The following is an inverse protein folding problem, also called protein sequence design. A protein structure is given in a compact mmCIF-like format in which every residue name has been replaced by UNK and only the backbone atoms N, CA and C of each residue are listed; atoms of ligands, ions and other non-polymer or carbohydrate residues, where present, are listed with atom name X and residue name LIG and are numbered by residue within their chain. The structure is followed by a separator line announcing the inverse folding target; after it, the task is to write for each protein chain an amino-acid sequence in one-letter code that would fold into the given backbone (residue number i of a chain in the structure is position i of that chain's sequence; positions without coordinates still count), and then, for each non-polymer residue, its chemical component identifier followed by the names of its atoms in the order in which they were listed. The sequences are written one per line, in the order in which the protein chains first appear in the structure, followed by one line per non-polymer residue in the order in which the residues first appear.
data_IF_352297171961
#
_entry.id   IF_352297171961
#
_cell.length_a   1.000
_cell.length_b   1.000
_cell.length_c   1.000
_cell.angle_alpha   90.00
_cell.angle_beta   90.00
_cell.angle_gamma   90.00
#
_symmetry.space_group_name_H-M   'P 1'
#
loop_
_entity.id
_entity.type
_entity.pdbx_description
1 polymer ?
#
# COMPACT_ATOMS: atom_id res chain seq x y z
N UNK A 1 11.95 11.61 42.33
CA UNK A 1 11.72 13.42 41.77
C UNK A 1 11.91 13.50 40.19
N UNK A 2 10.97 13.17 39.41
CA UNK A 2 10.75 13.62 38.32
C UNK A 2 10.43 15.30 37.75
N UNK A 3 10.83 16.57 37.46
CA UNK A 3 9.93 17.23 37.25
C UNK A 3 10.39 17.34 35.57
N UNK A 4 8.58 17.39 35.26
CA UNK A 4 8.04 17.57 33.78
C UNK A 4 8.82 18.78 33.33
N UNK A 5 9.55 18.48 32.25
CA UNK A 5 10.08 19.58 31.57
C UNK A 5 8.98 20.10 31.13
N UNK A 6 8.69 21.81 31.37
CA UNK A 6 7.48 22.23 30.58
C UNK A 6 7.63 22.40 29.09
N UNK A 7 5.88 21.79 28.47
CA UNK A 7 6.23 21.82 26.63
C UNK A 7 5.82 23.51 26.62
N UNK A 8 6.88 24.24 26.48
CA UNK A 8 6.43 25.78 26.43
C UNK A 8 5.20 25.66 25.04
N UNK A 9 4.30 25.81 26.02
CA UNK A 9 2.90 26.55 25.22
C UNK A 9 3.27 27.80 24.77
N UNK A 10 3.59 27.59 23.13
CA UNK A 10 3.73 28.89 21.92
C UNK A 10 2.52 29.43 22.72
N UNK A 11 1.91 30.53 23.60
CA UNK A 11 0.52 30.99 23.74
C UNK A 11 0.40 31.60 22.58
N UNK A 12 -0.33 30.56 21.94
CA UNK A 12 -0.68 31.48 20.72
C UNK A 12 -1.19 33.03 20.85
N UNK A 13 -0.84 34.09 20.63
CA UNK A 13 -1.08 35.27 20.72
C UNK A 13 -2.45 34.84 20.32
N UNK A 14 -3.44 35.48 21.23
CA UNK A 14 -5.25 35.00 20.68
C UNK A 14 -5.18 35.67 19.70
N UNK A 15 -5.58 35.46 18.41
CA UNK A 15 -5.95 36.01 17.12
C UNK A 15 -6.69 37.11 17.08
N UNK A 16 -7.48 37.10 17.83
CA UNK A 16 -8.53 38.25 19.08
C UNK A 16 -7.63 39.37 19.27
N UNK A 17 -6.59 39.30 19.75
CA UNK A 17 -5.67 40.28 20.31
C UNK A 17 -4.70 40.84 19.38
N UNK A 18 -4.47 40.60 18.22
CA UNK A 18 -3.59 40.85 17.02
C UNK A 18 -4.73 41.24 16.48
N UNK A 19 -5.90 41.07 16.06
CA UNK A 19 -6.66 41.50 15.21
C UNK A 19 -7.15 43.13 15.79
N UNK A 20 -7.85 42.62 17.35
CA UNK A 20 -7.79 44.55 17.87
C UNK A 20 -6.66 45.24 17.12
N UNK A 21 -5.61 44.99 18.06
CA UNK A 21 -4.55 45.69 17.10
C UNK A 21 -4.83 46.52 16.08
N UNK A 22 -4.91 45.42 15.19
CA UNK A 22 -4.93 45.74 13.50
C UNK A 22 -5.94 46.59 12.98
N UNK A 23 -7.19 46.98 13.98
CA UNK A 23 -8.52 47.46 13.90
C UNK A 23 -8.88 48.58 14.44
N UNK A 24 -7.91 48.74 15.36
CA UNK A 24 -7.75 50.53 16.52
C UNK A 24 -6.54 50.87 15.93
N UNK A 25 -6.00 50.33 15.02
CA UNK A 25 -4.82 51.19 14.60
C UNK A 25 -4.73 52.69 13.51
N UNK A 26 -6.35 52.74 13.30
CA UNK A 26 -7.28 53.43 12.04
C UNK A 26 -7.85 54.39 13.43
N UNK A 27 -7.66 55.38 13.75
CA UNK A 27 -8.29 56.31 14.52
C UNK A 27 -9.17 57.29 13.82
N UNK A 28 -10.25 57.18 14.57
CA UNK A 28 -11.21 58.79 14.83
C UNK A 28 -12.40 58.89 13.83
N UNK A 29 -13.34 58.64 14.62
CA UNK A 29 -14.97 59.16 14.25
C UNK A 29 -16.05 58.52 14.05
N UNK A 30 -16.74 59.22 15.04
CA UNK A 30 -18.63 58.99 14.79
C UNK A 30 -19.00 57.82 15.90
N UNK A 31 -20.18 57.71 16.29
CA UNK A 31 -21.11 56.71 17.19
C UNK A 31 -21.34 55.64 16.20
N UNK A 32 -21.83 55.89 14.97
CA UNK A 32 -22.29 55.21 14.00
C UNK A 32 -21.54 54.09 13.41
N UNK A 33 -20.18 54.21 13.03
CA UNK A 33 -18.58 53.58 12.90
C UNK A 33 -18.77 52.73 13.70
N UNK A 34 -18.82 52.86 15.19
CA UNK A 34 -18.04 51.74 16.55
C UNK A 34 -19.31 50.44 16.06
N UNK A 35 -20.47 50.36 15.34
CA UNK A 35 -21.63 49.20 15.48
C UNK A 35 -20.65 48.03 14.29
N UNK A 36 -20.56 48.91 13.17
CA UNK A 36 -20.05 48.68 11.65
C UNK A 36 -18.05 47.61 12.15
N UNK A 37 -17.77 48.36 12.90
CA UNK A 37 -16.12 48.41 13.31
C UNK A 37 -16.13 46.97 14.15
N UNK A 38 -16.89 46.98 15.06
CA UNK A 38 -17.34 45.78 15.90
C UNK A 38 -17.83 44.29 15.20
N UNK A 39 -19.04 44.73 14.41
CA UNK A 39 -18.71 43.52 13.52
C UNK A 39 -18.07 43.28 11.97
N UNK A 40 -17.34 44.29 11.86
CA UNK A 40 -16.04 43.54 11.13
C UNK A 40 -15.20 43.20 12.02
N UNK A 41 -15.04 43.18 13.52
CA UNK A 41 -13.91 42.58 14.17
C UNK A 41 -13.97 41.31 14.41
N UNK A 42 -15.66 40.95 14.75
CA UNK A 42 -15.95 39.67 15.07
C UNK A 42 -16.15 38.54 13.90
N UNK A 43 -16.02 39.14 13.08
CA UNK A 43 -16.37 38.44 11.14
C UNK A 43 -14.83 38.30 11.41
N UNK A 44 -13.76 39.07 11.39
CA UNK A 44 -12.33 39.23 11.16
C UNK A 44 -11.61 37.53 12.33
N UNK A 45 -12.27 38.08 13.58
CA UNK A 45 -11.42 37.24 14.63
C UNK A 45 -12.13 35.56 14.14
N UNK A 46 -13.55 35.29 14.11
CA UNK A 46 -14.07 34.41 13.82
C UNK A 46 -13.06 33.90 12.55
N UNK A 47 -12.98 34.63 11.60
CA UNK A 47 -11.84 33.60 9.74
C UNK A 47 -10.59 33.43 10.78
N UNK A 48 -9.76 34.45 11.50
CA UNK A 48 -8.40 34.03 12.22
C UNK A 48 -8.81 32.91 13.30
N UNK A 49 -9.78 32.68 14.01
CA UNK A 49 -9.86 31.23 14.81
C UNK A 49 -10.22 29.88 13.83
N UNK A 50 -11.16 29.91 13.03
CA UNK A 50 -11.21 29.34 11.57
C UNK A 50 -9.88 28.99 11.73
N UNK A 51 -8.74 29.95 10.74
CA UNK A 51 -7.90 29.90 10.22
C UNK A 51 -6.80 28.92 11.27
N UNK A 52 -6.68 29.79 12.50
CA UNK A 52 -5.60 28.96 13.47
C UNK A 52 -5.81 27.56 14.11
N UNK A 53 -7.25 27.50 13.90
CA UNK A 53 -7.67 25.57 14.49
C UNK A 53 -7.40 25.12 13.18
N UNK A 54 -7.53 25.24 11.68
CA UNK A 54 -7.51 24.79 10.12
C UNK A 54 -5.63 24.50 10.75
N UNK A 55 -4.90 25.13 10.61
CA UNK A 55 -3.63 24.85 10.84
C UNK A 55 -3.19 24.13 12.23
N UNK A 56 -3.74 24.14 13.24
CA UNK A 56 -3.62 23.55 14.57
C UNK A 56 -4.11 21.90 13.92
N UNK A 57 -5.31 21.76 13.29
CA UNK A 57 -5.95 20.17 12.65
C UNK A 57 -4.62 19.80 11.50
N UNK A 58 -3.83 20.78 11.02
CA UNK A 58 -2.95 20.46 9.93
C UNK A 58 -1.32 19.77 10.40
N UNK A 59 -1.04 20.80 11.64
CA UNK A 59 -0.24 20.14 12.61
C UNK A 59 -0.32 19.12 13.61
N UNK A 60 -1.50 18.57 13.83
CA UNK A 60 -2.15 17.05 14.51
C UNK A 60 -2.07 16.08 13.21
N UNK A 61 -2.26 16.27 12.33
CA UNK A 61 -1.71 15.40 11.37
C UNK A 61 -0.63 14.65 10.70
N UNK A 62 0.36 16.24 10.76
CA UNK A 62 1.58 15.61 10.26
C UNK A 62 2.47 15.11 11.78
N UNK A 63 2.25 15.72 12.80
CA UNK A 63 2.70 14.83 14.01
C UNK A 63 2.01 13.37 14.17
N UNK A 64 1.07 13.11 14.07
CA UNK A 64 0.45 11.35 13.50
C UNK A 64 1.29 10.90 12.91
N UNK A 65 1.19 11.39 11.29
CA UNK A 65 2.42 10.78 10.43
C UNK A 65 4.19 10.47 11.08
N UNK A 66 4.72 11.50 11.60
CA UNK A 66 6.00 11.28 12.14
C UNK A 66 5.59 10.59 13.28
N UNK A 67 4.83 10.38 14.36
CA UNK A 67 4.35 9.05 14.98
C UNK A 67 4.65 7.37 14.22
N UNK A 68 3.52 7.34 13.59
CA UNK A 68 3.82 6.48 12.77
C UNK A 68 5.46 5.80 12.07
N UNK A 69 5.83 6.94 11.37
CA UNK A 69 7.26 6.22 10.86
C UNK A 69 8.34 6.33 12.20
N UNK A 70 7.99 6.79 13.30
CA UNK A 70 9.07 6.53 14.47
C UNK A 70 8.49 4.93 14.87
N UNK A 71 6.86 4.73 14.47
CA UNK A 71 6.67 2.87 14.92
C UNK A 71 7.36 1.97 14.34
N UNK A 72 7.60 2.70 13.00
CA UNK A 72 7.96 1.77 11.65
C UNK A 72 9.53 1.05 11.91
N UNK A 73 10.19 2.04 12.26
CA UNK A 73 11.61 1.99 12.58
C UNK A 73 12.23 0.94 13.64
N UNK A 74 13.60 0.36 13.68
CA UNK A 74 14.03 -0.26 13.87
C UNK A 74 14.48 0.25 15.53
N UNK A 75 14.91 1.64 15.42
CA UNK A 75 15.72 2.62 16.44
C UNK A 75 14.39 3.49 16.54
N UNK A 76 14.18 3.73 18.30
CA UNK A 76 12.96 4.08 18.82
C UNK A 76 13.56 5.22 19.57
N UNK A 77 15.21 5.60 19.43
CA UNK A 77 15.55 6.77 20.46
C UNK A 77 14.96 8.12 19.69
N UNK A 78 15.01 9.33 21.02
CA UNK A 78 14.31 10.35 20.10
C UNK A 78 15.00 10.81 19.66
N UNK A 79 14.64 10.46 18.54
CA UNK A 79 15.42 11.31 16.87
C UNK A 79 14.35 12.64 16.57
N UNK A 80 15.40 13.46 16.41
CA UNK A 80 14.81 15.25 15.92
C UNK A 80 13.71 14.69 14.80
N UNK A 81 12.92 15.87 14.16
CA UNK A 81 13.14 15.10 12.89
C UNK A 81 13.48 15.59 11.96
N UNK A 82 14.42 15.76 11.83
CA UNK A 82 15.39 16.01 10.75
C UNK A 82 16.27 14.71 10.50
N UNK A 83 16.66 13.97 11.83
CA UNK A 83 17.33 12.88 11.59
C UNK A 83 16.47 11.42 11.26
N UNK A 84 15.17 11.55 12.04
CA UNK A 84 13.79 10.72 11.85
C UNK A 84 13.83 10.55 10.50
N UNK A 85 13.53 11.44 9.56
CA UNK A 85 13.77 11.67 7.85
C UNK A 85 14.67 10.81 7.09
N UNK A 86 15.68 11.25 7.95
CA UNK A 86 17.04 10.80 7.13
C UNK A 86 17.27 9.09 7.61
N UNK A 87 17.00 9.11 8.65
CA UNK A 87 16.87 7.58 8.57
C UNK A 87 15.95 6.72 8.32
N UNK A 88 14.24 7.25 8.34
CA UNK A 88 13.48 6.43 7.15
C UNK A 88 14.12 6.57 5.89
N UNK A 89 14.54 7.24 4.88
CA UNK A 89 15.34 7.45 3.89
C UNK A 89 16.30 6.35 4.20
N UNK A 90 17.19 6.54 4.89
CA UNK A 90 17.71 5.23 4.69
C UNK A 90 18.08 3.91 4.66
N UNK A 91 16.75 3.93 5.86
CA UNK A 91 16.10 2.14 5.70
C UNK A 91 14.98 1.75 4.55
N UNK A 92 14.97 2.78 4.26
CA UNK A 92 13.83 2.13 2.46
C UNK A 92 14.93 1.88 1.72
N UNK A 93 16.17 2.81 1.28
CA UNK A 93 16.89 2.46 0.48
C UNK A 93 17.69 1.06 0.80
N UNK A 94 18.13 0.84 2.34
CA UNK A 94 18.59 -0.52 2.75
C UNK A 94 17.08 -1.84 1.89
N UNK A 95 16.26 -1.90 2.63
CA UNK A 95 15.22 -2.76 2.05
C UNK A 95 14.98 -2.75 0.86
N UNK A 96 15.30 -1.90 -0.30
CA UNK A 96 15.26 -1.97 -1.25
C UNK A 96 16.51 -2.64 -2.00
N UNK A 97 17.60 -2.52 -1.50
CA UNK A 97 18.70 -3.57 -1.76
C UNK A 97 18.91 -4.66 -1.53
N UNK A 98 18.39 -5.02 0.16
CA UNK A 98 18.01 -6.12 0.32
C UNK A 98 17.55 -6.93 -0.46
N UNK A 99 16.13 -6.41 -0.94
CA UNK A 99 14.98 -7.22 -2.04
C UNK A 99 15.55 -7.58 -3.26
N UNK A 100 16.58 -6.34 -3.91
CA UNK A 100 17.11 -7.00 -4.99
C UNK A 100 17.90 -7.60 -4.96
N UNK A 101 19.32 -7.42 -3.96
CA UNK A 101 20.18 -8.82 -3.41
C UNK A 101 19.59 -10.36 -3.24
N UNK A 102 17.82 -10.38 -3.62
CA UNK A 102 17.59 -11.75 -2.72
C UNK A 102 16.79 -12.00 -4.14
N UNK A 103 16.35 -10.91 -5.21
CA UNK A 103 16.21 -11.44 -6.44
C UNK A 103 17.16 -11.53 -7.20
N UNK A 104 17.29 -12.69 -7.50
CA UNK A 104 18.53 -13.02 -8.72
C UNK A 104 18.85 -12.31 -9.71
N UNK A 105 19.86 -11.47 -9.69
CA UNK A 105 19.90 -10.78 -11.21
C UNK A 105 20.28 -11.82 -12.25
N UNK A 106 19.27 -12.00 -13.27
CA UNK A 106 19.40 -12.74 -14.45
C UNK A 106 20.47 -12.53 -15.12
N UNK A 107 21.56 -13.33 -14.73
CA UNK A 107 22.19 -13.17 -16.22
C UNK A 107 22.93 -14.81 -15.98
N UNK A 108 22.56 -15.79 -16.06
CA UNK A 108 22.61 -16.92 -17.06
C UNK A 108 22.35 -18.28 -17.52
N UNK A 109 22.42 -18.48 -18.37
CA UNK A 109 20.81 -19.75 -19.08
C UNK A 109 21.17 -21.04 -18.41
N UNK A 110 21.18 -21.28 -17.01
CA UNK A 110 21.06 -22.38 -16.07
C UNK A 110 20.14 -22.47 -15.60
N UNK A 111 19.01 -22.93 -16.05
CA UNK A 111 18.36 -23.78 -14.45
C UNK A 111 18.05 -23.62 -13.07
N UNK A 112 17.99 -22.48 -13.12
CA UNK A 112 17.69 -21.81 -11.63
C UNK A 112 16.54 -20.51 -11.89
N UNK A 113 15.45 -20.77 -12.20
CA UNK A 113 14.21 -20.61 -11.65
C UNK A 113 13.64 -20.34 -10.18
N UNK A 114 14.44 -21.13 -8.88
CA UNK A 114 14.32 -21.45 -7.43
C UNK A 114 14.19 -20.46 -7.15
N UNK A 115 15.41 -19.43 -7.62
CA UNK A 115 15.43 -18.14 -6.09
C UNK A 115 15.01 -16.68 -6.52
N UNK A 116 14.12 -16.45 -7.05
CA UNK A 116 13.05 -15.99 -6.61
C UNK A 116 11.43 -15.97 -6.44
N UNK A 117 11.50 -16.29 -5.24
CA UNK A 117 10.36 -16.47 -4.09
C UNK A 117 9.53 -15.70 -3.89
N UNK A 118 10.23 -14.34 -4.23
CA UNK A 118 9.39 -13.09 -3.41
C UNK A 118 8.26 -13.04 -4.69
N UNK A 119 6.95 -12.64 -4.22
CA UNK A 119 6.10 -12.52 -4.86
C UNK A 119 6.45 -10.62 -5.04
N UNK A 120 6.11 -10.57 -6.81
CA UNK A 120 6.02 -9.43 -7.27
C UNK A 120 4.78 -8.18 -6.93
N UNK A 121 4.53 -6.96 -7.21
CA UNK A 121 3.35 -6.24 -6.88
C UNK A 121 2.63 -6.27 -7.95
N UNK A 122 2.99 -7.09 -9.12
CA UNK A 122 2.15 -7.03 -10.53
C UNK A 122 1.81 -8.18 -10.56
N UNK A 123 0.81 -8.59 -11.16
CA UNK A 123 0.02 -9.99 -11.45
C UNK A 123 1.37 -10.37 -13.05
N UNK A 124 1.63 -11.34 -12.30
CA UNK A 124 2.65 -12.08 -13.57
C UNK A 124 2.55 -13.20 -13.91
N UNK A 125 2.73 -13.55 -15.12
CA UNK A 125 2.38 -15.45 -15.76
C UNK A 125 3.08 -15.72 -16.80
N UNK A 126 4.37 -16.24 -16.24
CA UNK A 126 5.49 -16.78 -17.36
C UNK A 126 5.76 -18.28 -17.20
N UNK A 127 5.17 -19.00 -19.02
CA UNK A 127 5.34 -20.38 -19.40
C UNK A 127 6.59 -20.81 -19.63
N UNK A 128 7.09 -21.91 -19.21
CA UNK A 128 8.52 -22.73 -20.30
C UNK A 128 8.55 -23.88 -20.28
N UNK A 129 8.46 -24.21 -21.55
CA UNK A 129 8.44 -25.72 -21.70
C UNK A 129 9.74 -26.25 -21.63
N UNK A 130 10.04 -27.11 -20.68
CA UNK A 130 11.11 -27.87 -19.67
C UNK A 130 11.56 -29.33 -21.12
N UNK A 131 10.36 -29.96 -21.89
CA UNK A 131 10.54 -31.14 -22.11
C UNK A 131 9.53 -32.21 -22.58
N UNK A 132 9.78 -33.04 -22.89
CA UNK A 132 8.30 -34.12 -23.07
C UNK A 132 9.83 -35.65 -22.76
N UNK A 133 8.61 -36.50 -21.96
CA UNK A 133 9.33 -37.60 -21.10
C UNK A 133 8.80 -38.31 -22.92
N UNK A 134 10.11 -39.47 -23.03
CA UNK A 134 10.02 -39.91 -24.19
C UNK A 134 9.70 -40.87 -24.03
N UNK A 135 9.38 -42.07 -22.61
CA UNK A 135 8.77 -43.09 -22.48
C UNK A 135 7.02 -42.77 -22.63
N UNK A 136 6.69 -41.54 -22.29
CA UNK A 136 5.21 -41.54 -22.05
C UNK A 136 4.33 -40.27 -23.33
N UNK A 137 5.27 -40.30 -24.16
CA UNK A 137 4.84 -38.43 -24.60
C UNK A 137 4.17 -37.83 -24.35
N UNK A 138 4.87 -37.72 -23.25
CA UNK A 138 4.22 -36.31 -22.37
C UNK A 138 5.07 -34.87 -21.95
N UNK A 139 4.21 -33.85 -22.22
CA UNK A 139 4.98 -32.50 -22.66
C UNK A 139 4.89 -31.78 -20.79
N UNK A 140 6.21 -31.74 -20.27
CA UNK A 140 6.33 -31.01 -18.77
C UNK A 140 6.57 -29.27 -19.37
N UNK A 141 5.69 -28.38 -18.24
CA UNK A 141 5.58 -27.01 -18.25
C UNK A 141 5.58 -26.43 -17.17
N UNK A 142 6.48 -25.43 -17.00
CA UNK A 142 7.10 -24.76 -16.00
C UNK A 142 5.66 -23.64 -15.94
N UNK A 143 5.07 -23.19 -14.76
CA UNK A 143 4.43 -22.13 -15.19
C UNK A 143 4.72 -21.29 -13.90
N UNK A 144 5.16 -20.55 -13.76
CA UNK A 144 5.53 -19.52 -12.39
C UNK A 144 3.78 -18.21 -12.98
N UNK A 145 3.20 -17.71 -11.75
CA UNK A 145 2.06 -17.45 -11.75
C UNK A 145 2.93 -16.51 -10.11
N UNK A 146 1.78 -14.98 -10.17
CA UNK A 146 1.98 -14.25 -8.72
C UNK A 146 0.94 -13.18 -9.60
N UNK A 147 -0.32 -13.16 -8.05
CA UNK A 147 -1.30 -12.54 -7.97
C UNK A 147 -1.90 -12.57 -6.88
N UNK A 148 -3.26 -12.12 -6.34
CA UNK A 148 -3.45 -11.84 -5.18
C UNK A 148 -3.99 -13.05 -4.42
N UNK A 149 -3.50 -13.49 -2.97
CA UNK A 149 -3.87 -14.39 -2.03
C UNK A 149 -4.84 -14.15 -1.58
N UNK A 150 -6.10 -15.52 -2.72
CA UNK A 150 -7.59 -15.42 -2.29
C UNK A 150 -7.78 -17.01 -1.61
N UNK A 151 -8.62 -16.76 -0.49
CA UNK A 151 -8.42 -18.17 -0.40
C UNK A 151 -9.28 -19.35 -0.86
N UNK A 152 -9.90 -18.84 -2.51
CA UNK A 152 -10.36 -20.42 -3.72
C UNK A 152 -9.50 -20.34 -4.34
N UNK A 153 -8.34 -19.66 -4.44
CA UNK A 153 -7.11 -19.61 -5.40
C UNK A 153 -6.66 -20.97 -6.01
N UNK A 154 -6.64 -22.00 -4.83
CA UNK A 154 -5.63 -23.14 -4.57
C UNK A 154 -6.95 -24.19 -5.64
N UNK A 155 -8.38 -24.16 -5.04
CA UNK A 155 -9.08 -24.83 -5.48
C UNK A 155 -9.46 -24.53 -7.33
N UNK A 156 -9.13 -23.25 -7.88
CA UNK A 156 -10.07 -22.49 -8.80
C UNK A 156 -8.29 -23.08 -9.72
N UNK A 157 -7.16 -23.23 -9.18
CA UNK A 157 -5.94 -23.47 -9.76
C UNK A 157 -6.32 -25.05 -10.07
N UNK A 158 -6.51 -26.19 -9.32
CA UNK A 158 -6.48 -27.46 -9.20
C UNK A 158 -7.73 -27.83 -10.30
N UNK A 159 -8.62 -27.42 -10.35
CA UNK A 159 -9.80 -27.16 -11.57
C UNK A 159 -9.44 -27.03 -12.77
N UNK A 160 -8.74 -25.61 -12.78
CA UNK A 160 -8.38 -25.36 -14.09
C UNK A 160 -6.99 -26.06 -14.81
N UNK A 161 -6.57 -26.73 -14.07
CA UNK A 161 -5.38 -27.49 -14.51
C UNK A 161 -5.94 -29.14 -14.79
N UNK A 162 -7.06 -29.37 -13.84
CA UNK A 162 -7.91 -30.53 -14.30
C UNK A 162 -8.74 -30.53 -15.63
N UNK A 163 -9.41 -28.85 -16.28
CA UNK A 163 -9.75 -29.03 -17.47
C UNK A 163 -8.77 -28.82 -18.48
N UNK A 164 -7.64 -28.51 -18.35
CA UNK A 164 -6.82 -28.74 -19.83
C UNK A 164 -5.87 -30.15 -19.61
N UNK A 165 -6.14 -31.51 -18.93
CA UNK A 165 -5.33 -32.31 -18.18
C UNK A 165 -3.93 -32.61 -18.07
N UNK A 166 -3.82 -30.88 -17.19
CA UNK A 166 -2.42 -30.91 -16.72
C UNK A 166 -2.84 -31.79 -15.16
N UNK A 167 -1.71 -32.64 -14.69
CA UNK A 167 -1.20 -32.97 -13.97
C UNK A 167 -0.34 -32.15 -12.86
N UNK A 168 0.11 -31.99 -11.68
CA UNK A 168 1.05 -31.11 -11.11
C UNK A 168 1.53 -31.85 -10.66
N UNK A 169 3.32 -31.96 -11.10
CA UNK A 169 3.90 -33.21 -10.41
C UNK A 169 4.53 -32.29 -8.89
N UNK A 170 5.09 -31.09 -8.93
CA UNK A 170 5.42 -29.99 -8.25
C UNK A 170 4.79 -28.77 -7.96
N UNK A 171 4.26 -28.24 -7.03
CA UNK A 171 4.35 -27.04 -6.58
C UNK A 171 5.09 -26.37 -5.75
N UNK A 172 5.43 -25.28 -5.66
CA UNK A 172 6.08 -24.00 -4.96
C UNK A 172 5.11 -22.88 -4.24
N UNK A 173 4.93 -22.21 -3.35
CA UNK A 173 4.01 -21.39 -2.87
C UNK A 173 4.72 -20.28 -2.29
N UNK A 174 4.59 -19.28 -2.20
CA UNK A 174 5.04 -18.45 -1.42
C UNK A 174 3.90 -17.43 -1.00
N UNK A 175 3.68 -17.15 0.16
CA UNK A 175 2.73 -15.69 0.29
C UNK A 175 3.55 -14.49 0.78
N UNK A 176 3.37 -13.74 0.76
CA UNK A 176 3.95 -12.24 1.14
C UNK A 176 2.45 -11.20 0.95
N UNK A 177 2.27 -10.23 1.66
CA UNK A 177 1.32 -8.98 1.81
C UNK A 177 0.08 -9.59 1.10
N UNK A 178 -0.18 -10.39 0.95
CA UNK A 178 -1.79 -10.89 0.41
C UNK A 178 -1.64 -11.16 -0.89
N UNK A 179 -0.18 -11.24 -1.37
CA UNK A 179 0.04 -11.68 -2.73
C UNK A 179 0.83 -12.92 -2.54
N UNK A 180 0.61 -14.54 -3.58
CA UNK A 180 0.83 -15.54 -3.73
C UNK A 180 1.47 -15.73 -5.32
N UNK A 181 3.08 -16.16 -5.11
CA UNK A 181 3.54 -16.66 -5.97
C UNK A 181 3.83 -18.37 -6.29
N UNK A 182 3.03 -18.83 -7.70
CA UNK A 182 3.23 -20.00 -7.60
C UNK A 182 4.25 -20.40 -8.32
N UNK A 183 5.44 -21.44 -8.27
CA UNK A 183 6.24 -22.26 -9.52
C UNK A 183 5.31 -23.37 -9.42
N UNK A 184 4.98 -23.95 -10.65
CA UNK A 184 4.07 -24.83 -10.68
C UNK A 184 4.77 -26.13 -11.90
N UNK A 185 5.41 -26.96 -11.58
CA UNK A 185 5.46 -28.43 -13.02
C UNK A 185 4.12 -29.35 -13.38
N UNK A 186 3.82 -28.63 -14.38
CA UNK A 186 2.47 -29.34 -14.75
C UNK A 186 3.27 -30.06 -16.06
N UNK A 187 2.28 -31.36 -15.44
CA UNK A 187 2.40 -32.54 -16.73
C UNK A 187 1.18 -32.35 -17.97
N UNK A 188 1.46 -32.17 -19.12
CA UNK A 188 0.28 -31.67 -19.89
C UNK A 188 0.08 -33.39 -20.83
N UNK A 189 -0.82 -34.11 -21.62
CA UNK A 189 -0.91 -34.92 -22.05
C UNK A 189 -1.67 -35.14 -23.71
N UNK A 190 -1.49 -35.49 -24.67
CA UNK A 190 -2.08 -35.54 -25.82
C UNK A 190 -2.64 -34.01 -26.58
N UNK A 191 -1.36 -32.69 -26.20
CA UNK A 191 -1.75 -31.72 -27.07
C UNK A 191 -0.18 -31.54 -27.46
N UNK A 192 -0.07 -30.87 -28.71
CA UNK A 192 1.33 -30.56 -28.88
C UNK A 192 1.67 -29.45 -28.10
N UNK A 193 2.68 -28.88 -28.34
CA UNK A 193 3.49 -28.27 -27.66
C UNK A 193 2.91 -26.38 -27.58
N UNK A 194 2.57 -26.58 -28.69
CA UNK A 194 1.76 -24.33 -28.93
C UNK A 194 0.95 -24.68 -27.93
N UNK A 195 -0.04 -26.07 -28.40
CA UNK A 195 -1.88 -26.15 -27.55
C UNK A 195 -1.43 -26.41 -26.57
N UNK A 196 -0.69 -27.08 -25.97
CA UNK A 196 -0.63 -27.20 -24.31
C UNK A 196 -0.26 -26.29 -23.89
N UNK A 197 1.03 -25.24 -24.19
CA UNK A 197 0.96 -23.82 -23.48
C UNK A 197 0.13 -22.91 -23.90
N UNK A 198 -0.69 -22.93 -24.60
CA UNK A 198 -1.55 -21.88 -25.30
C UNK A 198 -2.78 -22.38 -24.32
N UNK A 199 -3.31 -23.55 -23.99
CA UNK A 199 -4.40 -24.03 -23.37
C UNK A 199 -4.27 -24.16 -21.53
N UNK A 200 -3.26 -24.04 -21.29
CA UNK A 200 -2.37 -23.95 -20.00
C UNK A 200 -2.22 -22.57 -19.76
N UNK A 201 -1.89 -21.75 -20.39
CA UNK A 201 -1.99 -20.50 -20.44
C UNK A 201 -3.00 -19.44 -19.80
N UNK A 202 -4.11 -19.77 -20.83
CA UNK A 202 -5.30 -19.50 -20.99
C UNK A 202 -6.30 -20.00 -19.44
N UNK A 203 -5.95 -20.98 -19.19
CA UNK A 203 -6.69 -21.97 -17.86
C UNK A 203 -6.01 -21.13 -16.81
N UNK A 204 -4.60 -20.79 -16.54
CA UNK A 204 -4.29 -20.05 -15.32
C UNK A 204 -4.65 -18.18 -15.67
N UNK A 205 -4.54 -18.00 -16.50
CA UNK A 205 -4.97 -16.48 -16.87
C UNK A 205 -6.23 -16.19 -16.40
N UNK A 206 -7.28 -17.09 -16.57
CA UNK A 206 -8.79 -17.21 -16.12
C UNK A 206 -8.55 -17.07 -14.36
N UNK A 207 -8.03 -17.74 -13.85
CA UNK A 207 -7.69 -18.21 -12.62
C UNK A 207 -6.95 -16.98 -12.26
N UNK A 208 -6.39 -16.12 -12.39
CA UNK A 208 -5.72 -14.77 -12.32
C UNK A 208 -6.40 -14.04 -11.90
N UNK A 209 -7.20 -13.77 -13.52
CA UNK A 209 -8.07 -12.62 -13.66
C UNK A 209 -9.49 -12.31 -12.94
N UNK A 210 -10.08 -13.47 -11.79
CA UNK A 210 -11.01 -13.64 -10.98
C UNK A 210 -10.63 -13.09 -9.94
N UNK A 211 -9.78 -12.60 -9.31
CA UNK A 211 -9.48 -11.53 -8.65
C UNK A 211 -9.73 -10.49 -8.05
N UNK A 212 -9.81 -9.74 -9.71
CA UNK A 212 -9.88 -8.21 -9.80
C UNK A 212 -11.67 -8.00 -10.01
N UNK A 213 -12.61 -9.05 -9.53
CA UNK A 213 -13.54 -8.17 -9.51
C UNK A 213 -14.34 -8.21 -8.19
N UNK A 214 -13.53 -8.84 -7.09
CA UNK A 214 -14.18 -8.84 -5.40
C UNK A 214 -13.24 -8.05 -4.79
N UNK A 215 -12.66 -6.95 -5.35
CA UNK A 215 -12.81 -5.39 -4.55
C UNK A 215 -13.76 -4.46 -4.37
N UNK A 216 -14.80 -4.76 -4.59
CA UNK A 216 -15.95 -3.91 -3.51
C UNK A 216 -15.12 -3.92 -1.76
N UNK A 217 -15.48 -2.94 -1.24
CA UNK A 217 -14.89 -2.76 0.30
C UNK A 217 -16.52 -3.25 1.04
N UNK A 218 -17.11 -4.31 0.81
CA UNK A 218 -18.01 -5.11 1.76
C UNK A 218 -17.77 -4.52 3.56
N UNK A 219 -18.42 -2.90 3.33
CA UNK A 219 -18.53 -2.81 4.63
C UNK A 219 -18.72 -1.07 4.52
N UNK A 220 -20.05 -0.59 4.62
CA UNK A 220 -20.91 0.27 3.96
C UNK A 220 -22.05 -0.22 5.24
N UNK A 221 -21.81 -0.11 6.75
CA UNK A 221 -23.30 0.11 7.42
C UNK A 221 -24.06 1.03 7.32
N UNK A 222 -25.82 0.47 7.14
CA UNK A 222 -26.54 1.68 6.59
C UNK A 222 -26.42 2.70 7.54
N UNK A 223 -26.12 3.98 8.03
CA UNK A 223 -26.87 4.71 8.73
C UNK A 223 -28.05 4.77 8.58
N UNK A 224 -29.21 4.54 9.45
CA UNK A 224 -30.29 4.78 9.50
C UNK A 224 -30.49 6.62 10.27
N UNK A 225 -30.28 7.16 8.92
CA UNK A 225 -30.94 8.65 9.21
C UNK A 225 -32.77 8.50 9.54
N UNK A 226 -33.12 8.19 10.97
CA UNK A 226 -34.29 8.77 11.14
C UNK A 226 -34.50 9.91 11.74
N UNK A 227 -34.92 10.99 11.09
CA UNK A 227 -35.63 11.85 11.38
C UNK A 227 -37.23 11.97 11.07
N UNK A 228 -37.76 11.73 12.23
CA UNK A 228 -38.86 12.40 12.78
C UNK A 228 -38.70 13.11 14.04
#
# INVERSE_FOLDING_TARGET
MMQYLPTHGYELSNCSSIIRNLVYDHGGGELSAVTEAQSAEEKATAACNRHSEAERRRRKRINGHLATLRSLLPSNVKTDKASLLAEVVRRVKELKKMAAELEPKGTDQSDDTTRNMIPSENDELQLTYIGEDSSTKKMMIKALMCCEDRGELIVELTRALGLVRGKVMRMEIVTLGGRIKCVLWVQVFGATREQGLHELRRALKVVMDRGAFLDMPRNKRPRISGCI
#
